data_IF_328690295141
#
_entry.id   IF_328690295141
#
_cell.length_a   1.000
_cell.length_b   1.000
_cell.length_c   1.000
_cell.angle_alpha   90.00
_cell.angle_beta   90.00
_cell.angle_gamma   90.00
#
_symmetry.space_group_name_H-M   'P 1'
#
loop_
_entity.id
_entity.type
_entity.pdbx_description
1 polymer ?
#
# COMPACT_ATOMS: atom_id res chain seq x y z
N UNK A 1 -4.87 -8.75 -4.21
CA UNK A 1 -5.69 -10.59 -4.63
C UNK A 1 -4.84 -11.34 -3.03
N UNK A 2 -4.26 -11.64 -2.78
CA UNK A 2 -4.46 -12.22 -1.39
C UNK A 2 -5.68 -11.73 0.17
N UNK A 3 -5.83 -10.43 0.00
CA UNK A 3 -6.86 -10.67 0.96
C UNK A 3 -8.08 -10.80 0.23
N UNK A 4 -8.33 -11.12 -0.76
CA UNK A 4 -9.64 -11.21 -1.95
C UNK A 4 -10.52 -10.86 -1.45
N UNK A 5 -9.88 -8.90 -1.05
CA UNK A 5 -11.13 -7.63 -2.02
C UNK A 5 -11.29 -7.48 -2.75
N UNK A 6 -10.91 -8.16 -3.92
CA UNK A 6 -11.53 -8.04 -5.84
C UNK A 6 -10.44 -6.97 -6.56
N UNK A 7 -10.02 -6.13 -5.59
CA UNK A 7 -8.72 -5.35 -6.00
C UNK A 7 -7.58 -5.50 -6.42
N UNK A 8 -6.78 -4.59 -6.90
CA UNK A 8 -5.71 -5.40 -7.43
C UNK A 8 -4.30 -3.77 -6.78
N UNK A 9 -3.32 -3.29 -6.95
CA UNK A 9 -2.80 -2.77 -6.51
C UNK A 9 -2.84 -1.71 -7.29
N UNK A 10 -2.65 -1.34 -8.85
CA UNK A 10 -2.84 -0.32 -9.71
C UNK A 10 -4.61 0.01 -9.99
N UNK A 11 -5.50 -0.39 -8.96
CA UNK A 11 -6.50 0.14 -9.32
C UNK A 11 -7.00 1.15 -7.50
N UNK A 12 -5.86 0.35 -6.72
CA UNK A 12 -5.82 1.55 -5.68
C UNK A 12 -5.13 2.29 -5.86
N UNK A 13 -3.48 2.55 -6.35
CA UNK A 13 -3.35 4.09 -6.90
C UNK A 13 -3.91 4.64 -7.35
N UNK A 14 -4.91 4.30 -8.76
CA UNK A 14 -5.56 5.09 -9.16
C UNK A 14 -7.04 5.84 -8.68
N UNK A 15 -7.16 5.08 -7.47
CA UNK A 15 -8.30 5.53 -6.58
C UNK A 15 -7.33 6.72 -5.61
N UNK A 16 -6.16 6.15 -5.66
CA UNK A 16 -5.56 7.23 -4.77
C UNK A 16 -5.61 8.90 -5.66
N UNK A 17 -4.90 8.61 -6.69
CA UNK A 17 -4.83 9.37 -7.58
C UNK A 17 -6.08 10.37 -7.57
N UNK A 18 -6.95 9.64 -8.15
CA UNK A 18 -8.54 10.59 -8.65
C UNK A 18 -8.85 11.19 -7.06
N UNK A 19 -8.71 10.42 -5.63
CA UNK A 19 -9.28 10.93 -4.89
C UNK A 19 -8.48 12.32 -4.42
N UNK A 20 -6.83 12.30 -4.55
CA UNK A 20 -6.01 13.46 -4.66
C UNK A 20 -6.78 14.47 -5.36
N UNK A 21 -7.02 14.12 -6.98
CA UNK A 21 -7.17 15.48 -7.64
C UNK A 21 -8.72 16.12 -7.10
N UNK A 22 -9.48 15.53 -6.88
CA UNK A 22 -10.54 15.70 -6.14
C UNK A 22 -10.80 16.41 -5.37
N UNK A 23 -9.32 16.44 -4.19
CA UNK A 23 -9.29 17.50 -3.40
C UNK A 23 -9.84 16.53 -1.97
N UNK A 24 -10.19 14.97 -2.30
CA UNK A 24 -11.37 14.34 -1.00
C UNK A 24 -9.88 14.33 -0.05
N UNK A 25 -9.76 14.42 1.17
CA UNK A 25 -9.26 14.01 2.65
C UNK A 25 -9.01 11.99 2.35
N UNK A 26 -8.22 12.06 2.43
CA UNK A 26 -8.15 10.25 2.27
C UNK A 26 -7.58 10.33 3.73
N UNK A 27 -7.93 8.94 4.20
CA UNK A 27 -7.42 8.01 5.49
C UNK A 27 -7.37 6.57 5.22
N UNK A 28 -6.25 6.37 5.15
CA UNK A 28 -6.35 4.68 4.73
C UNK A 28 -5.06 4.49 5.74
N UNK A 29 -5.39 2.74 5.73
CA UNK A 29 -4.01 2.31 6.29
C UNK A 29 -3.51 0.99 5.07
N UNK A 30 -2.28 0.76 5.34
CA UNK A 30 -1.32 -0.25 5.27
C UNK A 30 -1.26 -1.66 5.96
N UNK A 31 -1.27 -2.86 5.42
CA UNK A 31 -1.01 -3.57 5.78
C UNK A 31 0.03 -4.71 5.82
N UNK A 32 0.92 -5.05 6.25
CA UNK A 32 1.51 -5.88 6.03
C UNK A 32 1.70 -7.84 7.07
N UNK A 33 1.95 -8.97 6.77
CA UNK A 33 2.26 -10.01 7.62
C UNK A 33 0.97 -10.71 6.82
N UNK A 34 0.61 -10.67 5.66
CA UNK A 34 -0.21 -11.04 4.74
C UNK A 34 0.05 -12.59 4.31
N UNK A 35 -1.00 -13.56 4.96
CA UNK A 35 -0.76 -15.29 4.74
C UNK A 35 -0.18 -15.30 3.35
N UNK A 36 0.66 -15.69 3.04
CA UNK A 36 1.54 -16.21 1.98
C UNK A 36 1.94 -15.29 0.88
N UNK A 37 2.47 -13.95 1.49
CA UNK A 37 3.15 -12.92 0.98
C UNK A 37 4.88 -13.34 0.54
N UNK A 38 5.65 -12.39 0.01
CA UNK A 38 6.92 -12.61 -0.86
C UNK A 38 7.41 -11.52 -0.25
N UNK A 39 8.49 -11.79 0.66
CA UNK A 39 9.11 -10.86 1.10
C UNK A 39 10.08 -10.05 0.33
N UNK A 40 9.90 -10.52 -0.61
CA UNK A 40 10.58 -9.78 -2.29
C UNK A 40 9.83 -8.21 -2.45
N UNK A 41 8.59 -8.72 -2.45
CA UNK A 41 7.31 -7.68 -2.85
C UNK A 41 7.67 -6.23 -1.97
N UNK A 42 8.07 -6.79 -0.61
CA UNK A 42 8.19 -5.49 -0.06
C UNK A 42 9.56 -4.70 -0.19
N UNK A 43 10.45 -4.98 -1.08
CA UNK A 43 11.44 -4.33 -1.35
C UNK A 43 11.37 -3.59 -2.53
N UNK A 44 10.67 -4.47 -3.64
CA UNK A 44 9.53 -4.04 -4.84
C UNK A 44 8.96 -2.68 -4.50
N UNK A 45 7.98 -2.77 -3.44
CA UNK A 45 7.14 -1.95 -2.54
C UNK A 45 7.77 -0.54 -2.43
N UNK A 46 8.79 -0.91 -1.83
CA UNK A 46 9.77 -0.06 -0.96
C UNK A 46 10.09 0.98 -2.15
N UNK A 47 10.71 0.55 -3.16
CA UNK A 47 11.78 1.31 -4.43
C UNK A 47 11.00 1.76 -5.58
N UNK A 48 9.16 1.67 -5.19
CA UNK A 48 8.29 2.34 -6.07
C UNK A 48 7.56 3.57 -5.04
N UNK A 49 7.50 3.32 -3.96
CA UNK A 49 7.23 4.35 -2.97
C UNK A 49 7.57 5.71 -3.12
N UNK A 50 8.78 6.74 -3.92
CA UNK A 50 9.28 7.94 -4.31
C UNK A 50 8.39 8.60 -5.32
N UNK A 51 8.16 6.93 -5.99
CA UNK A 51 7.13 7.64 -7.04
C UNK A 51 5.95 8.30 -6.90
N UNK A 52 5.15 7.84 -5.74
CA UNK A 52 4.00 7.62 -5.35
C UNK A 52 3.45 8.67 -4.09
N UNK A 53 5.06 9.74 -3.95
CA UNK A 53 4.77 10.20 -2.64
C UNK A 53 4.16 11.75 -2.58
N UNK A 54 3.72 12.15 -3.58
CA UNK A 54 2.63 13.30 -3.83
C UNK A 54 1.57 12.69 -3.77
N UNK A 55 1.03 11.58 -3.37
CA UNK A 55 -0.24 11.54 -2.63
C UNK A 55 -0.37 10.84 -1.42
N UNK A 56 -1.32 11.13 -0.95
CA UNK A 56 -2.06 11.03 0.68
C UNK A 56 -1.41 9.83 1.18
N UNK A 57 -0.13 9.93 1.97
CA UNK A 57 0.20 8.61 2.95
C UNK A 57 -0.58 7.71 3.58
N UNK A 58 -0.17 6.51 4.08
CA UNK A 58 -1.69 5.91 4.98
C UNK A 58 -1.38 6.56 6.29
N UNK A 59 -2.60 6.61 6.81
CA UNK A 59 -2.42 7.17 8.46
C UNK A 59 -1.97 6.08 9.50
N UNK A 60 -2.06 4.74 8.72
CA UNK A 60 -1.52 4.11 10.19
C UNK A 60 -0.89 3.02 9.00
N UNK A 61 -0.06 2.08 9.70
CA UNK A 61 0.79 0.56 8.94
C UNK A 61 0.62 0.09 10.06
N UNK A 62 0.32 -1.42 9.57
CA UNK A 62 0.16 -2.46 10.85
C UNK A 62 0.09 -4.20 10.41
N UNK A 63 0.49 -5.11 11.22
CA UNK A 63 0.56 -6.27 10.75
C UNK A 63 -1.12 -6.51 10.69
N UNK A 64 -0.95 -7.65 9.80
CA UNK A 64 -2.22 -8.04 9.94
C UNK A 64 -2.96 -9.02 11.00
N UNK A 65 -4.13 -9.07 11.87
CA UNK A 65 -4.28 -9.51 12.71
C UNK A 65 -5.43 -10.41 12.18
N UNK A 66 -5.38 -11.52 13.20
CA UNK A 66 -6.64 -12.40 13.07
C UNK A 66 -7.32 -12.14 14.55
N UNK A 67 -8.77 -11.41 13.78
CA UNK A 67 -9.36 -10.71 14.32
C UNK A 67 -10.89 -11.94 14.26
N UNK A 68 -11.85 -12.18 15.50
CA UNK A 68 -12.52 -12.99 16.02
C UNK A 68 -13.49 -13.28 14.90
N UNK A 69 -13.69 -14.37 14.28
CA UNK A 69 -14.89 -14.69 13.28
C UNK A 69 -14.24 -14.14 11.57
N UNK A 70 -12.93 -13.85 11.77
CA UNK A 70 -12.77 -13.61 10.33
C UNK A 70 -12.33 -15.19 9.96
N UNK A 71 -11.82 -14.93 8.48
CA UNK A 71 -11.34 -16.52 7.88
C UNK A 71 -10.19 -16.78 8.79
N UNK A 72 -9.17 -15.95 8.87
CA UNK A 72 -7.99 -16.31 9.32
C UNK A 72 -8.14 -16.81 10.99
N UNK A 73 -9.23 -16.21 11.61
CA UNK A 73 -9.46 -17.22 12.96
C UNK A 73 -10.25 -18.45 12.62
N UNK A 74 -11.27 -18.51 12.01
CA UNK A 74 -12.21 -19.73 11.79
C UNK A 74 -11.27 -20.83 10.98
N UNK A 75 -10.74 -20.87 10.12
CA UNK A 75 -9.70 -21.49 9.21
C UNK A 75 -8.41 -21.56 9.17
N UNK A 76 -7.49 -20.66 10.59
CA UNK A 76 -6.21 -20.30 10.38
C UNK A 76 -5.12 -21.60 9.56
N UNK A 77 -5.79 -22.91 9.37
CA UNK A 77 -4.77 -23.75 9.09
C UNK A 77 -4.70 -23.47 7.24
N UNK A 78 -6.10 -23.34 6.71
CA UNK A 78 -6.29 -23.10 5.37
C UNK A 78 -5.15 -21.49 4.66
N UNK A 79 -4.62 -20.78 5.83
CA UNK A 79 -3.98 -19.21 5.85
C UNK A 79 -2.17 -19.91 6.35
N UNK A 80 -1.81 -21.13 6.51
CA UNK A 80 -0.75 -21.53 7.01
C UNK A 80 -0.23 -20.44 8.55
N UNK A 81 -1.73 -19.98 9.36
CA UNK A 81 -1.37 -19.72 10.73
C UNK A 81 -1.43 -20.62 11.32
N UNK A 82 -0.80 -20.37 13.09
CA UNK A 82 -0.68 -21.27 13.69
C UNK A 82 -0.37 -20.56 15.21
N UNK A 83 -0.75 -21.30 15.94
CA UNK A 83 -0.34 -20.79 17.27
C UNK A 83 -1.37 -19.54 17.92
N UNK A 84 -2.72 -19.89 17.14
CA UNK A 84 -3.55 -18.45 17.74
C UNK A 84 -3.85 -18.13 18.68
N UNK A 85 -3.54 -16.80 19.38
CA UNK A 85 -3.45 -16.30 20.97
C UNK A 85 -4.21 -14.58 21.01
N UNK A 86 -4.69 -14.93 22.00
CA UNK A 86 -4.92 -13.57 22.73
C UNK A 86 -4.04 -12.60 22.19
N UNK A 87 -4.24 -11.61 21.71
CA UNK A 87 -3.24 -9.85 21.32
C UNK A 87 -2.84 -9.73 23.08
N UNK A 88 -1.70 -9.98 23.10
CA UNK A 88 -0.79 -9.43 24.82
C UNK A 88 -1.07 -8.26 25.43
N UNK A 89 -1.79 -7.18 24.38
CA UNK A 89 -2.59 -6.08 25.17
C UNK A 89 -4.06 -6.59 26.22
N UNK A 90 -4.49 -7.79 25.92
CA UNK A 90 -5.90 -8.47 26.65
C UNK A 90 -4.97 -8.64 28.01
N UNK A 91 -4.34 -9.49 28.23
CA UNK A 91 -3.32 -9.55 29.61
C UNK A 91 -3.26 -8.42 30.56
N UNK A 92 -2.49 -7.21 29.99
CA UNK A 92 -2.40 -5.77 30.90
C UNK A 92 -4.33 -5.13 31.29
N UNK A 93 -4.85 -5.17 30.14
CA UNK A 93 -6.40 -5.00 30.83
C UNK A 93 -7.28 -5.67 31.35
N UNK A 94 -7.23 -6.93 31.43
CA UNK A 94 -8.19 -7.62 32.28
C UNK A 94 -6.80 -9.14 32.88
N UNK A 95 -6.76 -8.93 34.42
CA UNK A 95 -6.42 -10.01 34.86
C UNK A 95 -7.00 -11.54 35.24
N UNK A 96 -6.84 -11.75 34.20
CA UNK A 96 -7.41 -13.21 33.72
C UNK A 96 -7.28 -14.33 33.39
N UNK A 97 -7.21 -15.36 33.76
CA UNK A 97 -7.22 -16.64 33.11
C UNK A 97 -6.76 -16.77 31.52
N UNK A 98 -5.81 -17.41 30.97
CA UNK A 98 -5.49 -17.29 29.58
C UNK A 98 -7.35 -18.15 29.29
N UNK A 99 -7.83 -18.99 29.56
CA UNK A 99 -8.64 -19.50 29.13
C UNK A 99 -9.95 -18.65 28.75
N UNK A 100 -10.18 -17.51 29.82
CA UNK A 100 -11.00 -16.49 29.99
C UNK A 100 -10.68 -15.43 28.93
N UNK A 101 -9.15 -14.98 28.92
CA UNK A 101 -9.12 -14.37 27.87
C UNK A 101 -9.14 -14.65 26.61
N UNK A 102 -8.58 -16.70 26.25
CA UNK A 102 -8.95 -16.50 24.92
C UNK A 102 -10.55 -16.45 24.24
N UNK A 103 -11.66 -16.77 25.20
CA UNK A 103 -13.28 -16.38 25.06
C UNK A 103 -13.24 -14.91 24.76
N UNK A 104 -12.72 -14.00 25.58
CA UNK A 104 -13.10 -12.84 25.79
C UNK A 104 -12.35 -11.88 24.60
N UNK A 105 -11.55 -12.20 24.41
CA UNK A 105 -10.49 -11.29 23.31
C UNK A 105 -11.06 -11.37 21.91
N UNK A 106 -11.22 -10.49 20.93
CA UNK A 106 -11.40 -10.16 19.98
C UNK A 106 -10.32 -10.31 18.88
N UNK A 107 -9.17 -9.75 18.99
CA UNK A 107 -7.77 -9.55 18.50
C UNK A 107 -6.66 -10.47 18.68
N UNK A 108 -6.34 -11.75 17.94
CA UNK A 108 -5.30 -12.62 18.13
C UNK A 108 -3.96 -12.13 17.33
N UNK A 109 -2.96 -12.96 18.26
CA UNK A 109 -1.61 -12.48 17.42
C UNK A 109 -1.41 -14.55 17.07
N UNK A 110 -0.61 -14.73 16.24
CA UNK A 110 -0.37 -16.07 15.74
C UNK A 110 1.10 -15.87 14.76
N UNK A 111 1.82 -17.29 14.67
CA UNK A 111 2.55 -17.64 13.72
C UNK A 111 2.39 -18.41 12.67
N UNK A 112 3.71 -17.97 11.64
CA UNK A 112 3.09 -18.50 10.19
C UNK A 112 3.89 -20.00 10.11
N UNK A 113 2.91 -20.89 9.81
CA UNK A 113 3.60 -22.27 9.31
C UNK A 113 5.10 -22.82 8.80
N UNK A 114 4.97 -21.48 8.09
CA UNK A 114 6.32 -22.15 7.28
C UNK A 114 7.67 -21.50 8.34
N UNK A 115 7.35 -20.55 9.21
CA UNK A 115 8.23 -20.26 10.22
C UNK A 115 8.83 -19.03 10.05
N UNK A 116 8.13 -17.75 8.83
CA UNK A 116 8.31 -17.27 8.57
C UNK A 116 8.35 -15.90 9.89
N UNK A 117 9.24 -14.69 10.10
CA UNK A 117 8.83 -13.88 10.76
C UNK A 117 8.74 -12.39 10.02
N UNK A 118 7.79 -11.92 9.57
CA UNK A 118 7.87 -10.73 8.31
C UNK A 118 8.42 -9.55 8.79
N UNK A 119 8.72 -9.54 10.48
CA UNK A 119 9.38 -8.31 11.33
C UNK A 119 10.79 -8.30 10.48
N UNK A 120 11.66 -9.50 9.65
CA UNK A 120 12.86 -10.37 9.41
C UNK A 120 13.01 -9.07 7.83
N UNK A 121 12.18 -9.05 7.40
CA UNK A 121 12.22 -8.62 5.94
C UNK A 121 11.18 -6.88 5.43
N UNK A 122 10.32 -6.52 6.28
CA UNK A 122 9.45 -5.61 5.84
C UNK A 122 10.56 -4.34 6.37
N UNK A 123 11.53 -4.02 7.19
CA UNK A 123 11.83 -3.02 7.63
C UNK A 123 12.16 -2.19 6.82
N UNK A 124 12.92 -1.97 5.78
CA UNK A 124 13.01 -1.05 4.67
C UNK A 124 11.75 -0.47 3.83
N UNK A 125 11.01 -1.21 3.98
CA UNK A 125 9.47 -1.25 3.75
C UNK A 125 9.52 0.23 4.52
N UNK A 126 9.21 -0.12 6.40
CA UNK A 126 8.59 0.66 6.83
C UNK A 126 8.99 1.90 7.08
N UNK A 127 10.41 1.99 6.74
CA UNK A 127 11.24 2.82 6.29
C UNK A 127 11.00 3.74 5.13
N UNK A 128 10.55 3.66 4.07
CA UNK A 128 10.12 4.29 3.26
C UNK A 128 9.04 4.79 2.98
N UNK A 129 7.69 3.87 4.24
CA UNK A 129 6.73 4.42 4.22
C UNK A 129 6.39 5.67 4.84
N UNK A 130 7.66 5.54 6.32
CA UNK A 130 7.73 6.23 7.12
C UNK A 130 8.34 8.35 6.34
N UNK A 131 8.98 8.15 5.81
CA UNK A 131 9.86 8.60 4.58
C UNK A 131 8.56 9.62 4.08
N UNK A 132 7.91 8.28 3.24
CA UNK A 132 6.54 8.98 2.50
C UNK A 132 5.85 9.79 3.74
N UNK A 133 5.33 9.45 4.33
CA UNK A 133 4.66 10.22 5.79
C UNK A 133 5.19 11.67 5.89
N UNK A 134 6.81 11.38 6.06
CA UNK A 134 7.24 12.88 6.18
C UNK A 134 7.38 13.96 5.24
N UNK A 135 7.59 13.46 3.85
CA UNK A 135 7.98 14.56 2.63
C UNK A 135 6.70 14.48 1.96
N UNK A 136 5.63 13.93 2.44
CA UNK A 136 4.37 14.23 1.35
C UNK A 136 3.77 15.47 0.71
N UNK A 137 4.33 16.44 1.72
CA UNK A 137 4.05 17.73 2.35
C UNK A 137 4.62 18.63 1.10
N UNK A 138 5.93 18.16 0.49
CA UNK A 138 6.97 18.61 -0.16
C UNK A 138 6.44 18.06 -1.54
N UNK A 139 6.38 17.27 -1.84
CA UNK A 139 6.15 16.33 -3.04
C UNK A 139 4.96 16.81 -4.11
N UNK A 140 5.21 16.75 -4.96
CA UNK A 140 4.39 17.47 -6.09
C UNK A 140 4.31 16.64 -7.32
N UNK A 141 3.37 16.40 -8.04
CA UNK A 141 3.28 16.03 -9.80
C UNK A 141 1.70 16.36 -9.98
N UNK A 142 2.25 17.55 -11.02
CA UNK A 142 1.09 18.41 -11.64
C UNK A 142 1.43 18.44 -12.89
N UNK A 143 0.02 18.54 -13.96
CA UNK A 143 0.34 18.56 -15.17
C UNK A 143 -0.46 19.75 -16.02
N UNK A 144 -0.35 20.47 -16.64
CA UNK A 144 -0.95 21.83 -17.13
C UNK A 144 -0.72 21.57 -18.69
N UNK A 145 -1.78 21.96 -19.67
CA UNK A 145 -1.62 22.09 -20.98
C UNK A 145 -1.63 23.11 -21.02
N UNK A 146 -0.39 23.72 -22.48
CA UNK A 146 -0.49 25.08 -22.48
C UNK A 146 -0.78 25.42 -24.02
N UNK A 147 -1.05 26.77 -24.27
CA UNK A 147 -2.05 27.06 -25.31
C UNK A 147 -1.57 26.38 -27.41
N UNK A 148 0.23 26.14 -26.96
CA UNK A 148 0.46 25.86 -28.33
C UNK A 148 -0.09 24.32 -29.04
N UNK A 149 -0.61 23.67 -27.58
CA UNK A 149 -1.28 22.45 -26.95
C UNK A 149 -0.41 21.22 -26.39
N UNK A 150 0.98 21.19 -25.87
CA UNK A 150 2.13 20.64 -25.30
C UNK A 150 1.64 20.48 -24.04
N UNK A 151 1.81 19.96 -23.30
CA UNK A 151 1.51 19.23 -21.66
C UNK A 151 2.86 19.57 -20.75
N UNK A 152 3.06 20.21 -19.91
CA UNK A 152 4.29 20.68 -19.16
C UNK A 152 3.60 20.05 -17.79
N UNK A 153 4.70 18.99 -17.15
CA UNK A 153 4.86 18.39 -16.21
C UNK A 153 5.33 18.99 -15.17
N UNK A 154 5.01 19.21 -14.01
CA UNK A 154 5.51 20.05 -12.70
C UNK A 154 6.17 18.89 -11.96
N UNK A 155 7.57 18.64 -11.72
CA UNK A 155 7.87 17.65 -10.68
C UNK A 155 8.59 17.78 -9.61
N UNK A 156 8.17 17.28 -8.23
CA UNK A 156 9.27 17.89 -6.97
C UNK A 156 9.19 16.70 -6.23
N UNK A 157 8.99 15.27 -6.52
CA UNK A 157 9.00 14.21 -6.16
C UNK A 157 10.60 14.08 -6.13
N UNK A 158 11.12 12.55 -4.99
CA UNK A 158 12.13 12.76 -5.06
C UNK A 158 13.47 12.07 -6.05
N UNK A 159 11.75 11.36 -6.68
CA UNK A 159 12.68 10.52 -8.14
C UNK A 159 12.95 11.34 -9.60
N UNK A 160 12.50 12.25 -9.25
CA UNK A 160 11.82 13.24 -10.32
C UNK A 160 13.63 13.54 -10.90
N UNK A 161 13.27 13.39 -12.47
CA UNK A 161 14.66 13.51 -13.37
C UNK A 161 14.90 15.11 -13.88
N UNK A 162 13.54 15.64 -13.38
CA UNK A 162 14.10 17.44 -13.42
C UNK A 162 12.50 18.28 -12.65
N UNK A 163 12.74 19.19 -12.61
CA UNK A 163 11.66 19.97 -12.55
C UNK A 163 10.61 20.12 -13.24
N UNK A 164 10.41 20.59 -14.18
CA UNK A 164 10.03 20.66 -15.57
C UNK A 164 9.69 19.40 -16.77
N UNK A 165 9.11 18.75 -17.20
CA UNK A 165 9.49 18.27 -18.33
C UNK A 165 8.19 18.30 -18.85
N UNK A 166 8.23 18.79 -20.64
CA UNK A 166 7.29 19.34 -21.76
C UNK A 166 7.45 18.07 -22.75
N UNK A 167 5.79 17.89 -22.63
CA UNK A 167 5.67 16.52 -23.39
C UNK A 167 4.78 16.99 -24.87
N UNK A 168 4.81 16.55 -26.23
CA UNK A 168 4.29 17.21 -27.46
C UNK A 168 4.23 15.93 -27.98
N UNK A 169 3.42 15.63 -29.03
CA UNK A 169 3.09 14.90 -30.04
C UNK A 169 2.48 13.13 -29.08
N UNK A 170 3.47 12.33 -29.65
CA UNK A 170 2.93 10.73 -28.93
C UNK A 170 3.87 10.70 -27.65
N UNK A 171 3.93 11.84 -26.80
CA UNK A 171 4.66 11.48 -25.57
C UNK A 171 3.57 12.16 -24.46
N UNK A 172 2.80 13.04 -25.11
CA UNK A 172 1.63 13.66 -24.41
C UNK A 172 0.81 13.04 -24.40
N UNK A 173 0.04 12.13 -25.60
CA UNK A 173 -0.49 11.19 -25.91
C UNK A 173 -0.74 10.10 -25.08
N UNK A 174 0.44 9.32 -25.01
CA UNK A 174 0.66 8.09 -24.34
C UNK A 174 0.47 8.32 -22.86
N UNK A 175 0.88 10.03 -22.00
CA UNK A 175 0.78 10.27 -20.85
C UNK A 175 -0.29 10.67 -20.78
N UNK A 176 -1.35 11.24 -21.30
CA UNK A 176 -2.88 11.12 -21.43
C UNK A 176 -3.38 9.87 -21.40
N UNK A 177 -3.05 8.92 -21.89
CA UNK A 177 -4.11 7.84 -22.25
C UNK A 177 -3.68 7.35 -20.99
N UNK A 178 -2.60 7.06 -20.65
CA UNK A 178 -2.09 6.12 -19.40
C UNK A 178 -2.64 7.30 -17.87
N UNK A 179 -4.03 7.72 -17.69
CA UNK A 179 -4.61 8.78 -16.59
C UNK A 179 -4.93 7.88 -15.93
N UNK A 180 -5.23 6.71 -16.84
CA UNK A 180 -6.20 5.27 -16.28
C UNK A 180 -5.06 4.19 -16.13
N UNK A 181 -5.11 3.39 -15.45
CA UNK A 181 -4.58 2.47 -15.44
C UNK A 181 -4.83 0.84 -17.04
N UNK A 182 -3.04 1.01 -17.51
CA UNK A 182 -3.73 0.09 -18.90
C UNK A 182 -2.90 -1.43 -18.69
N UNK A 183 -2.66 -1.75 -19.70
CA UNK A 183 -2.37 -2.89 -20.20
C UNK A 183 -1.18 -2.44 -20.56
N UNK A 184 0.03 -2.88 -20.66
CA UNK A 184 1.11 -2.70 -21.60
C UNK A 184 1.28 -3.00 -23.15
N UNK A 185 0.56 -4.21 -23.32
CA UNK A 185 -0.48 -4.84 -24.65
C UNK A 185 -1.26 -3.35 -25.06
N UNK A 186 -1.94 -2.84 -24.66
CA UNK A 186 -2.52 -1.50 -25.22
C UNK A 186 -1.68 -0.78 -25.65
N UNK A 187 -0.49 -0.26 -25.05
CA UNK A 187 0.31 0.72 -25.51
C UNK A 187 0.83 0.75 -26.62
N UNK A 188 1.17 -0.57 -27.09
CA UNK A 188 1.58 -0.92 -28.66
C UNK A 188 0.97 -0.09 -29.71
N UNK A 189 -0.33 0.14 -29.60
CA UNK A 189 -1.12 0.85 -30.32
C UNK A 189 -0.72 2.21 -30.51
N UNK A 190 -0.10 2.70 -29.84
CA UNK A 190 0.72 4.05 -30.37
C UNK A 190 1.99 4.04 -30.78
N UNK A 191 2.59 2.90 -30.71
CA UNK A 191 4.06 2.75 -31.68
C UNK A 191 3.42 2.59 -32.98
#
# INVERSE_FOLDING_TARGET
RRLHKGTRALDNLQTLKWLTEAGVELKWNLLWGIPGEDPDEYRVMAELLPAIVHFAPPIAVGQVRADRFSPYFCQPAQYGIENLRPHRAFRFVYPLPDESLQRLAYYFEHDFADGRDPQHYIEPWLDAVEQWQNDHHRATLSASFQEDGALVLSDTRPCAAGFQHRLSGLERELYVYCDRGRRFGDLRHFA
#
